data_IF_364883853203
#
_entry.id   IF_364883853203
#
_cell.length_a   1.000
_cell.length_b   1.000
_cell.length_c   1.000
_cell.angle_alpha   90.00
_cell.angle_beta   90.00
_cell.angle_gamma   90.00
#
_symmetry.space_group_name_H-M   'P 1'
#
loop_
_entity.id
_entity.type
_entity.pdbx_description
1 polymer ?
#
# COMPACT_ATOMS: atom_id res chain seq x y z
N UNK A 1 -19.89 6.52 -5.58
CA UNK A 1 -18.65 5.40 -6.19
C UNK A 1 -17.89 6.42 -7.74
N UNK A 2 -16.94 5.42 -8.31
CA UNK A 2 -16.21 6.24 -9.32
C UNK A 2 -17.00 6.84 -10.26
N UNK A 3 -17.79 5.73 -10.44
CA UNK A 3 -18.76 5.88 -11.67
C UNK A 3 -20.04 7.15 -11.66
N UNK A 4 -20.15 7.86 -10.43
CA UNK A 4 -20.76 8.99 -9.94
C UNK A 4 -20.82 10.16 -10.38
N UNK A 5 -18.69 9.39 -10.25
CA UNK A 5 -18.22 11.05 -10.39
C UNK A 5 -17.82 11.74 -11.92
N UNK A 6 -17.63 10.23 -13.00
CA UNK A 6 -17.58 10.32 -14.47
C UNK A 6 -18.24 11.59 -15.43
N UNK A 7 -17.96 12.49 -15.96
CA UNK A 7 -16.86 12.64 -16.50
C UNK A 7 -15.53 13.40 -15.67
N UNK A 8 -16.28 13.95 -14.67
CA UNK A 8 -15.93 15.52 -14.12
C UNK A 8 -14.73 14.89 -12.72
N UNK A 9 -14.45 13.81 -12.52
CA UNK A 9 -13.30 13.52 -11.16
C UNK A 9 -13.57 11.92 -11.47
N UNK A 10 -12.00 11.62 -11.25
CA UNK A 10 -11.70 10.25 -10.90
C UNK A 10 -11.32 9.70 -9.71
N UNK A 11 -12.29 8.61 -9.39
CA UNK A 11 -11.73 8.41 -7.87
C UNK A 11 -10.91 7.03 -7.70
N UNK A 12 -9.56 6.89 -7.43
CA UNK A 12 -8.56 6.10 -7.26
C UNK A 12 -8.24 5.53 -6.10
N UNK A 13 -7.78 4.23 -5.63
CA UNK A 13 -7.19 3.90 -4.55
C UNK A 13 -6.08 3.75 -4.21
N UNK A 14 -4.94 3.94 -3.50
CA UNK A 14 -3.91 3.39 -2.95
C UNK A 14 -3.86 2.63 -1.93
N UNK A 15 -3.48 1.43 -2.15
CA UNK A 15 -3.23 0.37 -0.82
C UNK A 15 -2.07 0.18 -0.66
N UNK A 16 -1.38 1.24 0.67
CA UNK A 16 0.11 0.92 1.00
C UNK A 16 0.24 -0.64 2.18
N UNK A 17 1.35 -1.21 1.59
CA UNK A 17 1.88 -2.29 2.57
C UNK A 17 2.11 -1.11 4.27
N UNK A 18 3.34 -2.08 5.06
CA UNK A 18 3.86 -1.46 6.44
C UNK A 18 4.89 -0.31 5.79
N UNK A 19 4.65 0.91 6.18
CA UNK A 19 5.20 1.75 5.67
C UNK A 19 6.09 2.61 6.70
N UNK A 20 5.79 2.84 7.94
CA UNK A 20 6.12 3.14 8.81
C UNK A 20 5.61 2.24 10.19
N UNK A 21 6.70 2.33 11.42
CA UNK A 21 6.78 1.56 12.34
C UNK A 21 4.90 1.88 13.22
N UNK A 22 4.75 0.83 13.88
CA UNK A 22 3.24 0.71 14.18
C UNK A 22 3.55 0.61 16.01
N UNK A 23 2.36 2.38 16.67
CA UNK A 23 2.24 1.84 18.20
C UNK A 23 3.51 2.26 18.99
N UNK A 24 4.22 0.85 19.40
CA UNK A 24 4.78 0.43 20.26
C UNK A 24 6.21 -0.38 19.57
N UNK A 25 5.95 -0.76 18.23
CA UNK A 25 6.67 -1.41 17.42
C UNK A 25 8.24 -0.78 17.58
N UNK A 26 9.52 -1.56 17.86
CA UNK A 26 10.73 -1.46 17.52
C UNK A 26 10.75 -0.96 15.93
N UNK A 27 12.13 -0.30 15.82
CA UNK A 27 12.64 0.12 14.73
C UNK A 27 13.34 -1.47 13.88
N UNK A 28 13.57 -2.03 14.80
CA UNK A 28 14.06 -3.07 14.44
C UNK A 28 12.96 -4.50 13.85
N UNK A 29 11.91 -4.34 14.79
CA UNK A 29 10.75 -5.29 14.39
C UNK A 29 9.98 -4.77 13.07
N UNK A 30 10.10 -3.46 12.81
CA UNK A 30 9.60 -2.59 11.58
C UNK A 30 10.44 -3.22 10.36
N UNK A 31 11.21 -2.71 10.45
CA UNK A 31 12.44 -3.57 9.45
C UNK A 31 12.60 -4.94 9.02
N UNK A 32 12.18 -5.99 9.92
CA UNK A 32 11.73 -7.15 9.91
C UNK A 32 10.49 -7.67 9.35
N UNK A 33 9.20 -6.36 9.49
CA UNK A 33 7.89 -6.88 9.07
C UNK A 33 8.35 -6.59 7.22
N UNK A 34 8.73 -5.15 7.57
CA UNK A 34 8.91 -4.48 6.10
C UNK A 34 9.54 -5.36 5.08
N UNK A 35 10.39 -5.95 5.55
CA UNK A 35 11.27 -7.23 4.79
C UNK A 35 10.47 -8.71 4.09
N UNK A 36 9.33 -9.03 5.23
CA UNK A 36 8.14 -10.17 4.91
C UNK A 36 7.65 -10.12 3.70
N UNK A 37 7.34 -8.81 3.02
CA UNK A 37 6.68 -9.12 1.62
C UNK A 37 7.15 -9.72 0.68
N UNK A 38 6.63 -10.47 -0.56
CA UNK A 38 7.15 -11.04 -1.64
C UNK A 38 8.55 -10.51 -2.15
N UNK A 39 8.62 -9.05 -2.48
CA UNK A 39 9.84 -8.29 -2.80
C UNK A 39 10.73 -8.17 -2.02
N UNK A 40 10.65 -8.84 -0.94
CA UNK A 40 11.68 -8.16 0.17
C UNK A 40 11.82 -7.20 0.89
N UNK A 41 10.90 -6.26 0.50
CA UNK A 41 10.75 -4.64 1.10
C UNK A 41 9.39 -4.37 0.86
N UNK A 42 8.54 -3.57 1.69
CA UNK A 42 7.24 -3.22 1.84
C UNK A 42 7.48 -1.61 0.94
N UNK A 43 6.01 -0.79 1.20
CA UNK A 43 6.45 0.49 0.48
C UNK A 43 7.27 1.52 1.35
N UNK A 44 7.83 2.64 0.77
CA UNK A 44 8.49 3.47 1.53
C UNK A 44 7.47 4.96 0.75
N UNK A 45 7.41 5.86 2.23
CA UNK A 45 6.71 7.14 1.67
C UNK A 45 6.62 7.88 0.46
N UNK A 46 7.99 7.66 -0.16
CA UNK A 46 8.53 7.97 -1.71
C UNK A 46 7.70 7.17 -2.96
N UNK A 47 7.64 5.59 -2.17
CA UNK A 47 7.01 4.89 -3.59
C UNK A 47 5.54 5.54 -3.41
N UNK A 48 4.74 5.57 -2.39
CA UNK A 48 3.40 5.83 -2.64
C UNK A 48 2.86 7.06 -3.33
N UNK A 49 4.08 7.92 -3.02
CA UNK A 49 4.00 9.36 -3.65
C UNK A 49 4.24 9.64 -4.82
N UNK A 50 5.25 8.39 -5.90
CA UNK A 50 5.43 8.40 -6.88
C UNK A 50 3.90 7.25 -7.58
N UNK A 51 3.63 6.37 -7.19
CA UNK A 51 2.54 5.75 -7.47
C UNK A 51 1.10 6.84 -7.37
N UNK A 52 1.25 7.56 -6.39
CA UNK A 52 0.05 8.85 -6.49
C UNK A 52 0.21 9.73 -7.70
N UNK A 53 1.61 10.46 -8.15
CA UNK A 53 1.90 11.15 -9.28
C UNK A 53 1.70 10.76 -10.47
N UNK A 54 2.11 8.90 -10.99
CA UNK A 54 1.39 8.38 -11.67
C UNK A 54 -0.22 8.26 -12.10
N UNK A 55 -0.70 7.82 -11.25
CA UNK A 55 -2.19 7.78 -11.04
C UNK A 55 -2.73 9.41 -11.21
N UNK A 56 -2.19 10.33 -11.07
CA UNK A 56 -2.64 11.99 -10.86
C UNK A 56 -2.73 12.29 -12.87
N UNK A 57 -1.45 11.70 -13.33
CA UNK A 57 -0.98 11.71 -14.67
C UNK A 57 -1.83 10.81 -15.52
N UNK A 58 -1.80 9.55 -15.30
CA UNK A 58 -3.07 8.77 -16.02
C UNK A 58 -3.92 8.55 -16.20
N UNK A 59 -4.98 10.00 -17.15
CA UNK A 59 -6.31 10.17 -17.13
C UNK A 59 -7.45 9.55 -17.54
N UNK A 60 -6.95 7.80 -18.24
CA UNK A 60 -8.08 6.81 -18.47
C UNK A 60 -8.54 5.82 -16.72
N UNK A 61 -7.18 6.12 -16.09
CA UNK A 61 -7.62 5.25 -14.64
C UNK A 61 -8.62 5.98 -13.45
N UNK A 62 -9.79 5.20 -13.32
CA UNK A 62 -10.53 5.30 -12.43
C UNK A 62 -11.15 4.36 -11.74
N UNK A 63 -11.44 3.86 -10.62
CA UNK A 63 -12.51 3.27 -10.12
C UNK A 63 -11.90 1.66 -9.64
N UNK A 64 -10.47 2.13 -9.59
CA UNK A 64 -9.47 1.05 -9.38
C UNK A 64 -8.67 1.39 -7.95
N UNK A 65 -7.84 0.17 -7.46
CA UNK A 65 -7.08 0.12 -6.59
C UNK A 65 -5.84 -0.01 -6.72
N UNK A 66 -4.63 0.80 -6.42
CA UNK A 66 -3.29 0.13 -6.48
C UNK A 66 -2.74 -0.48 -5.67
N UNK A 67 -1.84 -1.42 -5.70
CA UNK A 67 -1.38 -1.73 -4.44
C UNK A 67 0.34 -1.29 -4.61
N UNK A 68 0.53 -0.83 -3.23
CA UNK A 68 2.19 0.35 -3.23
C UNK A 68 2.35 -0.78 -1.86
N UNK A 69 2.72 -2.36 -1.76
CA UNK A 69 3.03 -2.74 -1.04
C UNK A 69 3.85 -4.22 -0.92
N UNK A 70 4.79 -3.72 -1.71
CA UNK A 70 5.36 -4.82 -2.10
C UNK A 70 5.45 -6.43 -2.47
N UNK A 71 3.69 -6.65 -3.13
CA UNK A 71 3.00 -7.48 -2.42
C UNK A 71 2.62 -8.42 -1.50
N UNK A 72 2.62 -7.69 -0.65
CA UNK A 72 1.96 -8.47 1.34
C UNK A 72 0.79 -8.71 0.84
N UNK A 73 -0.57 -8.37 0.23
CA UNK A 73 -1.60 -8.20 -0.16
C UNK A 73 -1.93 -9.62 -1.09
N UNK A 74 -0.74 -10.29 -1.51
CA UNK A 74 -0.99 -11.93 -2.08
C UNK A 74 -0.36 -12.38 -1.00
N UNK A 75 -0.02 -12.18 0.65
CA UNK A 75 0.37 -13.25 1.14
C UNK A 75 -0.69 -13.40 2.28
N UNK A 76 -1.21 -15.12 1.87
CA UNK A 76 -2.42 -15.72 2.87
C UNK A 76 -1.81 -15.48 4.48
N UNK A 77 -2.57 -14.41 5.17
CA UNK A 77 -2.20 -14.42 6.70
C UNK A 77 -3.62 -15.13 7.70
N UNK A 78 -3.72 -15.84 8.21
CA UNK A 78 -4.52 -16.41 8.84
C UNK A 78 -5.12 -15.30 10.13
N UNK A 79 -3.79 -14.18 10.26
CA UNK A 79 -4.53 -13.45 11.37
C UNK A 79 -4.38 -11.83 10.54
N UNK A 80 -4.13 -10.94 11.09
CA UNK A 80 -3.38 -9.50 10.77
C UNK A 80 -2.01 -9.69 11.54
N UNK A 81 -1.75 -8.71 10.09
CA UNK A 81 -0.03 -8.76 9.91
C UNK A 81 0.19 -7.80 11.18
N UNK A 82 -0.32 -7.13 11.86
CA UNK A 82 0.06 -6.30 13.07
C UNK A 82 0.42 -7.71 14.11
N UNK A 83 -0.46 -8.64 14.52
CA UNK A 83 -0.10 -9.59 15.23
C UNK A 83 0.76 -10.74 15.19
N UNK A 84 1.32 -10.80 13.87
CA UNK A 84 2.42 -11.72 13.53
C UNK A 84 3.66 -11.79 14.34
N UNK A 85 3.87 -10.70 14.71
CA UNK A 85 5.42 -10.56 15.18
C UNK A 85 5.80 -10.87 17.00
N UNK A 86 5.32 -11.82 17.23
CA UNK A 86 5.43 -12.18 18.49
C UNK A 86 6.05 -13.76 18.52
#
# INVERSE_FOLDING_TARGET
MALDFAPIMRSVGLAPGITLPSGQQTEAEFLRAHRMTPMGYSSSADDIAQAALFIANAKAITGTTIYVDGGQHLLSSERDVMFNTQ
#
